data_IF_983707063547
#
_entry.id   IF_983707063547
#
_cell.length_a   1.000
_cell.length_b   1.000
_cell.length_c   1.000
_cell.angle_alpha   90.00
_cell.angle_beta   90.00
_cell.angle_gamma   90.00
#
_symmetry.space_group_name_H-M   'P 1'
#
loop_
_entity.id
_entity.type
_entity.pdbx_description
1 polymer ?
#
# COMPACT_ATOMS: atom_id res chain seq x y z
N UNK A 1 52.87 23.84 8.91
CA UNK A 1 54.02 23.28 7.93
C UNK A 1 53.03 22.01 7.39
N UNK A 2 52.71 22.29 5.82
CA UNK A 2 52.34 21.69 4.96
C UNK A 2 50.78 21.62 4.71
N UNK A 3 50.39 22.89 4.10
CA UNK A 3 49.78 22.73 2.67
C UNK A 3 49.25 21.42 2.01
N UNK A 4 47.95 21.62 1.63
CA UNK A 4 47.58 22.70 0.20
C UNK A 4 46.26 22.70 0.06
N UNK A 5 46.07 23.67 -0.33
CA UNK A 5 44.41 23.69 -1.60
C UNK A 5 43.60 22.40 -1.72
N UNK A 6 42.35 22.38 -2.32
CA UNK A 6 41.95 23.74 -2.49
C UNK A 6 40.59 23.30 -3.66
N UNK A 7 39.23 23.85 -3.82
CA UNK A 7 38.76 24.03 -5.12
C UNK A 7 37.56 22.82 -5.67
N UNK A 8 36.21 23.40 -6.17
CA UNK A 8 35.40 23.28 -7.28
C UNK A 8 34.42 22.64 -7.19
N UNK A 9 33.10 22.75 -6.66
CA UNK A 9 32.03 22.79 -8.00
C UNK A 9 32.17 22.02 -9.42
N UNK A 10 31.92 21.20 -9.65
CA UNK A 10 31.24 20.68 -10.91
C UNK A 10 30.46 19.72 -10.96
N UNK A 11 28.90 20.35 -11.22
CA UNK A 11 27.94 19.27 -11.84
C UNK A 11 28.01 18.63 -12.89
N UNK A 12 27.68 17.03 -12.92
CA UNK A 12 27.65 16.26 -14.13
C UNK A 12 26.40 15.43 -13.80
N UNK A 13 26.07 15.11 -14.84
CA UNK A 13 24.64 14.54 -15.09
C UNK A 13 25.18 13.60 -15.58
N UNK A 14 24.86 12.27 -16.00
CA UNK A 14 25.41 11.00 -16.61
C UNK A 14 23.97 10.08 -16.59
N UNK A 15 23.26 10.66 -17.64
CA UNK A 15 22.36 9.69 -18.54
C UNK A 15 22.52 9.48 -19.72
N UNK A 16 22.96 8.28 -19.50
CA UNK A 16 22.72 7.45 -21.02
C UNK A 16 23.01 6.13 -21.24
N UNK A 17 21.83 5.07 -21.61
CA UNK A 17 21.15 5.10 -22.82
C UNK A 17 22.33 4.64 -23.74
N UNK A 18 21.86 3.44 -24.18
CA UNK A 18 22.43 2.70 -24.95
C UNK A 18 21.70 2.81 -26.58
N UNK A 19 21.91 2.95 -27.55
CA UNK A 19 21.40 3.59 -28.98
C UNK A 19 22.09 2.03 -29.79
N UNK A 20 20.75 2.18 -30.38
CA UNK A 20 20.93 0.96 -31.63
C UNK A 20 20.32 2.14 -32.88
N UNK A 21 21.21 2.41 -33.74
CA UNK A 21 21.16 3.15 -34.52
C UNK A 21 20.19 2.80 -36.15
N UNK A 22 19.58 3.72 -36.77
CA UNK A 22 19.29 3.60 -38.18
C UNK A 22 18.32 5.01 -38.57
N UNK A 23 18.94 5.91 -39.18
CA UNK A 23 18.67 6.99 -40.01
C UNK A 23 17.42 7.44 -40.61
N UNK A 24 16.75 8.11 -40.68
CA UNK A 24 15.78 8.53 -42.16
C UNK A 24 15.17 9.78 -41.48
N UNK A 25 15.31 10.79 -41.62
CA UNK A 25 14.87 12.23 -41.33
C UNK A 25 13.14 12.41 -41.02
N UNK A 26 12.41 12.97 -40.13
CA UNK A 26 10.64 12.87 -39.72
C UNK A 26 11.26 14.04 -39.07
N UNK A 27 10.51 14.94 -39.30
CA UNK A 27 9.47 16.36 -39.16
C UNK A 27 8.73 16.57 -37.75
N UNK A 28 9.29 17.50 -36.88
CA UNK A 28 8.63 17.70 -35.63
C UNK A 28 7.65 17.47 -35.64
N UNK A 29 6.39 16.42 -35.42
CA UNK A 29 5.58 16.21 -34.91
C UNK A 29 5.34 16.57 -33.73
N UNK A 30 3.94 17.29 -32.94
CA UNK A 30 3.91 17.52 -31.76
C UNK A 30 4.13 15.91 -30.82
N UNK A 31 4.80 16.01 -29.75
CA UNK A 31 4.39 15.09 -28.63
C UNK A 31 3.76 14.91 -28.26
N UNK A 32 2.52 13.47 -28.66
CA UNK A 32 2.08 13.40 -27.98
C UNK A 32 2.61 12.35 -26.14
N UNK A 33 1.75 12.56 -25.52
CA UNK A 33 2.77 12.24 -24.18
C UNK A 33 1.72 10.78 -24.25
N UNK A 34 2.66 9.89 -23.66
CA UNK A 34 2.83 8.72 -23.84
C UNK A 34 1.60 8.15 -23.04
N UNK A 35 0.40 7.58 -23.36
CA UNK A 35 -1.32 7.00 -22.65
C UNK A 35 -0.48 6.23 -21.24
N UNK A 36 -0.74 7.07 -20.09
CA UNK A 36 -0.52 6.45 -19.25
C UNK A 36 -1.27 4.83 -19.00
N UNK A 37 -0.50 3.86 -18.22
CA UNK A 37 -1.52 3.14 -17.29
C UNK A 37 -2.23 3.05 -16.08
N UNK A 38 -3.84 3.87 -16.92
CA UNK A 38 -4.60 4.31 -16.07
C UNK A 38 -5.20 2.88 -14.93
N UNK A 39 -5.05 2.66 -13.45
CA UNK A 39 -5.30 1.82 -13.01
C UNK A 39 -7.20 1.71 -13.01
N UNK A 40 -7.51 0.87 -13.77
CA UNK A 40 -9.21 1.00 -13.40
C UNK A 40 -9.34 0.59 -12.09
N UNK A 41 -10.38 1.09 -11.38
CA UNK A 41 -11.34 0.47 -10.48
C UNK A 41 -12.02 -0.70 -11.29
N UNK A 42 -11.75 -1.84 -10.18
CA UNK A 42 -12.49 -2.89 -10.44
C UNK A 42 -13.39 -3.14 -9.30
N UNK A 43 -14.83 -4.02 -9.43
CA UNK A 43 -15.92 -3.68 -8.27
C UNK A 43 -15.42 -4.65 -7.64
N UNK A 44 -14.37 -5.66 -7.24
CA UNK A 44 -14.07 -6.37 -6.26
C UNK A 44 -13.22 -5.21 -5.28
N UNK A 45 -13.75 -5.72 -3.95
CA UNK A 45 -12.41 -5.30 -2.93
C UNK A 45 -11.51 -6.90 -2.92
N UNK A 46 -10.41 -6.78 -2.62
CA UNK A 46 -10.17 -7.84 -1.88
C UNK A 46 -10.98 -8.60 -1.30
N UNK A 47 -11.84 -9.31 -1.90
CA UNK A 47 -13.19 -10.41 -1.04
C UNK A 47 -11.69 -11.51 -0.49
N UNK A 48 -11.46 -11.45 0.73
CA UNK A 48 -11.37 -12.59 1.66
C UNK A 48 -12.61 -13.08 1.54
N UNK A 49 -13.11 -13.44 0.67
CA UNK A 49 -13.92 -14.80 -0.25
C UNK A 49 -13.14 -15.43 -0.40
N UNK A 50 -13.08 -16.77 0.42
CA UNK A 50 -12.61 -17.82 -0.19
C UNK A 50 -13.40 -18.40 -1.30
N UNK A 51 -13.26 -17.94 -2.29
CA UNK A 51 -13.75 -18.51 -3.55
C UNK A 51 -13.35 -19.68 -4.06
N UNK A 52 -13.46 -20.58 -3.10
CA UNK A 52 -13.30 -22.20 -3.77
C UNK A 52 -13.66 -22.17 -5.34
N UNK A 53 -12.82 -21.40 -6.11
CA UNK A 53 -12.60 -21.03 -8.16
C UNK A 53 -11.32 -21.45 -8.32
N UNK A 54 -10.27 -21.59 -7.51
CA UNK A 54 -8.69 -21.59 -7.68
C UNK A 54 -8.73 -23.49 -7.86
N UNK A 55 -9.63 -24.34 -8.83
CA UNK A 55 -9.42 -25.59 -9.06
C UNK A 55 -10.73 -26.17 -9.93
N UNK A 56 -9.67 -26.27 -10.74
CA UNK A 56 -9.82 -26.97 -12.12
C UNK A 56 -9.01 -26.95 -13.60
N UNK A 57 -8.24 -25.84 -13.45
CA UNK A 57 -7.11 -26.14 -14.44
C UNK A 57 -5.64 -26.88 -13.83
N UNK A 58 -5.56 -26.35 -12.77
CA UNK A 58 -4.65 -26.58 -12.25
C UNK A 58 -4.35 -27.49 -11.20
N UNK A 59 -6.01 -27.84 -10.46
CA UNK A 59 -5.90 -29.42 -10.15
C UNK A 59 -5.55 -30.18 -10.84
N UNK A 60 -6.05 -30.79 -12.07
CA UNK A 60 -5.99 -32.03 -12.99
C UNK A 60 -4.46 -32.07 -13.48
N UNK A 61 -3.80 -31.17 -13.20
CA UNK A 61 -2.45 -31.50 -13.12
C UNK A 61 -1.66 -32.26 -11.78
N UNK A 62 -2.16 -31.39 -11.03
CA UNK A 62 -1.51 -31.89 -9.34
C UNK A 62 -1.81 -33.30 -8.81
N UNK A 63 -3.21 -33.36 -9.53
CA UNK A 63 -3.67 -34.92 -8.72
C UNK A 63 -3.42 -36.03 -9.15
N UNK A 64 -2.57 -36.07 -9.97
CA UNK A 64 -2.03 -37.09 -10.78
C UNK A 64 -0.09 -37.18 -10.60
N UNK A 65 0.19 -35.98 -9.83
CA UNK A 65 2.09 -36.08 -9.23
C UNK A 65 1.94 -37.50 -8.36
N UNK A 66 3.02 -37.90 -8.95
CA UNK A 66 3.77 -39.14 -8.02
C UNK A 66 4.66 -38.17 -6.91
N UNK A 67 4.29 -38.36 -5.63
CA UNK A 67 5.45 -37.52 -4.85
C UNK A 67 6.33 -38.37 -5.22
N UNK A 68 7.81 -37.35 -5.02
CA UNK A 68 9.23 -37.85 -5.42
C UNK A 68 9.26 -38.82 -3.70
N UNK A 69 9.76 -39.70 -3.92
CA UNK A 69 10.63 -40.68 -2.67
C UNK A 69 11.94 -40.92 -2.39
N UNK A 70 12.67 -40.29 -3.70
CA UNK A 70 13.89 -40.08 -3.26
C UNK A 70 14.33 -38.13 -3.50
N UNK A 71 15.37 -38.03 -3.10
CA UNK A 71 16.22 -36.23 -3.16
C UNK A 71 16.36 -36.14 -4.81
N UNK A 72 16.92 -37.41 -5.68
CA UNK A 72 17.05 -37.28 -7.00
C UNK A 72 16.20 -36.62 -7.41
N UNK A 73 14.82 -37.84 -7.79
CA UNK A 73 13.68 -37.53 -8.12
C UNK A 73 13.17 -35.99 -7.60
N UNK A 74 13.21 -35.24 -6.52
CA UNK A 74 12.80 -34.12 -5.96
C UNK A 74 13.47 -33.13 -7.13
N UNK A 75 14.98 -33.36 -6.90
CA UNK A 75 16.05 -32.37 -7.64
C UNK A 75 15.40 -32.45 -9.46
N UNK A 76 15.21 -33.74 -9.69
CA UNK A 76 14.90 -33.97 -10.93
C UNK A 76 13.05 -33.06 -11.28
N UNK A 77 12.43 -32.99 -11.04
CA UNK A 77 10.92 -32.43 -10.69
C UNK A 77 11.05 -31.06 -10.81
N UNK A 78 11.85 -30.84 -10.06
CA UNK A 78 12.29 -29.28 -9.41
C UNK A 78 13.15 -28.44 -11.12
N UNK A 79 13.82 -29.22 -11.32
CA UNK A 79 14.25 -28.80 -12.83
C UNK A 79 13.71 -28.82 -14.09
N UNK A 80 13.04 -29.77 -14.05
CA UNK A 80 11.75 -30.06 -14.91
C UNK A 80 10.94 -28.75 -15.00
N UNK A 81 10.60 -28.22 -13.82
CA UNK A 81 9.32 -27.14 -13.41
C UNK A 81 9.80 -26.10 -13.60
N UNK A 82 11.28 -25.96 -13.14
CA UNK A 82 12.18 -24.67 -13.91
C UNK A 82 12.73 -24.46 -15.42
N UNK A 83 12.67 -25.64 -15.95
CA UNK A 83 12.87 -25.20 -17.34
C UNK A 83 11.72 -25.32 -18.15
N UNK A 84 10.47 -25.16 -17.69
CA UNK A 84 9.19 -24.52 -18.30
C UNK A 84 8.97 -23.55 -19.31
N UNK A 85 9.04 -24.13 -21.04
CA UNK A 85 9.19 -23.03 -21.66
C UNK A 85 8.29 -21.30 -21.39
N UNK A 86 7.26 -21.95 -20.74
CA UNK A 86 6.47 -20.29 -20.26
C UNK A 86 8.13 -19.72 -18.89
N UNK A 87 8.65 -19.85 -18.91
CA UNK A 87 9.29 -19.87 -17.80
C UNK A 87 10.64 -18.85 -18.14
N UNK A 88 10.69 -19.66 -19.79
CA UNK A 88 12.34 -18.90 -20.16
C UNK A 88 12.96 -17.85 -20.05
N UNK A 89 11.72 -16.75 -20.32
CA UNK A 89 12.67 -15.35 -20.45
C UNK A 89 12.63 -14.84 -18.83
N UNK A 90 12.52 -15.43 -17.84
CA UNK A 90 12.28 -15.17 -16.43
C UNK A 90 14.09 -15.44 -15.86
N UNK A 91 14.16 -14.70 -14.72
CA UNK A 91 15.48 -15.19 -13.96
C UNK A 91 14.90 -15.75 -12.80
N UNK A 92 15.43 -17.17 -12.75
CA UNK A 92 14.37 -17.73 -11.62
C UNK A 92 15.94 -17.88 -10.35
N UNK A 93 15.57 -18.00 -9.26
CA UNK A 93 16.84 -17.77 -8.41
C UNK A 93 16.09 -18.73 -7.04
N UNK A 94 16.54 -20.52 -7.07
CA UNK A 94 15.58 -21.28 -5.68
C UNK A 94 17.16 -21.93 -4.82
N UNK A 95 16.33 -21.99 -3.83
CA UNK A 95 17.27 -22.74 -2.60
C UNK A 95 15.96 -23.34 -2.13
N UNK A 96 16.20 -24.51 -1.62
CA UNK A 96 15.20 -25.38 -0.58
C UNK A 96 16.06 -25.91 0.18
N UNK A 97 16.08 -25.93 1.77
CA UNK A 97 17.03 -26.42 2.65
C UNK A 97 16.57 -26.81 3.70
N UNK A 98 16.51 -28.09 3.91
CA UNK A 98 16.28 -28.53 5.39
C UNK A 98 16.36 -27.86 6.68
N UNK A 99 15.28 -27.41 7.27
CA UNK A 99 15.51 -26.92 8.59
C UNK A 99 16.23 -27.82 9.98
N UNK A 100 15.92 -28.75 9.71
CA UNK A 100 16.65 -29.99 11.03
C UNK A 100 17.88 -30.23 10.79
N UNK A 101 18.64 -30.10 9.34
CA UNK A 101 19.60 -30.38 9.29
C UNK A 101 20.73 -29.55 9.08
N UNK A 102 20.27 -28.61 7.64
CA UNK A 102 20.90 -27.63 7.08
C UNK A 102 20.86 -27.97 5.88
N UNK A 103 20.62 -29.00 5.49
CA UNK A 103 21.36 -29.68 4.42
C UNK A 103 20.61 -28.57 2.89
N UNK A 104 21.44 -28.29 1.82
CA UNK A 104 20.55 -27.39 0.97
C UNK A 104 19.92 -29.05 0.47
N UNK A 105 19.36 -29.04 -0.12
CA UNK A 105 18.13 -30.51 -1.05
C UNK A 105 18.02 -30.20 -2.24
N UNK A 106 18.02 -28.33 -2.78
CA UNK A 106 18.58 -28.10 -4.13
C UNK A 106 18.46 -26.69 -4.33
N UNK A 107 19.33 -26.61 -4.99
CA UNK A 107 19.79 -24.86 -5.52
C UNK A 107 19.84 -24.67 -6.68
N UNK A 108 19.03 -23.31 -7.52
CA UNK A 108 19.67 -23.22 -8.69
C UNK A 108 19.67 -21.54 -8.79
N UNK A 109 20.80 -21.23 -9.07
CA UNK A 109 20.83 -19.45 -9.72
C UNK A 109 21.27 -19.02 -7.92
N UNK A 110 21.01 -19.31 -6.71
CA UNK A 110 20.54 -19.38 -5.53
C UNK A 110 21.31 -17.76 -5.00
N UNK A 111 22.64 -17.25 -5.62
CA UNK A 111 23.46 -16.48 -5.10
C UNK A 111 23.25 -15.00 -5.78
N UNK A 112 22.10 -15.03 -6.74
CA UNK A 112 21.93 -13.69 -7.74
C UNK A 112 20.60 -13.03 -6.68
N UNK A 113 21.02 -11.68 -6.76
CA UNK A 113 20.68 -10.70 -6.36
C UNK A 113 19.22 -10.35 -6.85
N UNK A 114 17.78 -10.70 -6.53
CA UNK A 114 16.86 -10.44 -6.81
C UNK A 114 16.01 -9.27 -6.33
N UNK A 115 14.51 -8.95 -7.38
CA UNK A 115 13.74 -7.93 -6.74
C UNK A 115 12.60 -8.81 -5.74
N UNK A 116 12.90 -8.90 -4.41
CA UNK A 116 12.16 -9.45 -2.98
C UNK A 116 10.62 -9.41 -3.36
N UNK A 117 10.45 -8.14 -3.62
CA UNK A 117 8.98 -7.42 -3.83
C UNK A 117 8.49 -7.72 -1.98
N UNK A 118 7.18 -8.55 -1.73
CA UNK A 118 6.71 -8.63 -0.72
C UNK A 118 7.44 -9.90 0.43
N UNK A 119 8.57 -10.14 0.02
CA UNK A 119 9.18 -11.10 0.41
C UNK A 119 10.42 -10.33 1.41
N UNK A 120 10.67 -9.34 1.06
CA UNK A 120 11.40 -8.26 1.86
C UNK A 120 10.87 -7.85 3.29
N UNK A 121 9.51 -8.41 3.81
CA UNK A 121 8.63 -8.36 5.03
C UNK A 121 9.32 -9.25 6.12
N UNK A 122 9.96 -10.39 5.27
CA UNK A 122 10.61 -11.53 5.98
C UNK A 122 11.42 -10.87 6.82
N UNK A 123 12.34 -9.95 6.21
CA UNK A 123 13.41 -9.50 6.76
C UNK A 123 13.19 -8.49 7.66
N UNK A 124 12.43 -7.84 7.71
CA UNK A 124 11.37 -6.53 8.19
C UNK A 124 11.11 -7.37 9.13
N UNK A 125 10.83 -8.01 9.44
CA UNK A 125 9.72 -8.79 10.73
C UNK A 125 10.84 -9.46 12.01
N UNK A 126 12.32 -9.77 10.99
CA UNK A 126 13.12 -10.83 11.53
C UNK A 126 13.45 -9.37 12.29
N UNK A 127 14.73 -8.37 11.97
CA UNK A 127 14.64 -7.04 12.29
C UNK A 127 14.16 -6.84 13.37
N UNK A 128 12.57 -6.24 13.15
CA UNK A 128 11.77 -6.25 14.06
C UNK A 128 11.49 -6.59 15.56
N UNK A 129 11.32 -8.18 15.51
CA UNK A 129 11.59 -9.20 16.42
C UNK A 129 12.85 -9.10 17.34
N UNK A 130 13.86 -8.91 16.84
CA UNK A 130 15.39 -8.82 17.36
C UNK A 130 15.46 -7.83 18.04
N UNK A 131 15.02 -6.60 17.65
CA UNK A 131 15.30 -4.88 18.28
C UNK A 131 14.16 -4.63 19.13
N UNK A 132 12.99 -5.34 19.07
CA UNK A 132 11.70 -4.73 19.61
C UNK A 132 11.45 -5.97 20.73
N UNK A 133 11.68 -6.91 20.73
CA UNK A 133 10.90 -7.97 20.89
C UNK A 133 9.92 -8.61 21.02
N UNK A 134 8.76 -9.99 20.54
CA UNK A 134 7.24 -10.26 20.78
C UNK A 134 6.76 -9.09 21.51
N UNK A 135 7.51 -9.08 22.70
CA UNK A 135 6.48 -7.79 24.00
C UNK A 135 6.46 -6.88 23.96
N UNK A 136 7.05 -6.31 22.41
CA UNK A 136 6.59 -4.86 22.44
C UNK A 136 5.75 -4.63 21.98
N UNK A 137 5.10 -3.38 22.86
CA UNK A 137 3.38 -2.48 22.07
C UNK A 137 4.00 -1.02 22.09
N UNK A 138 3.32 -0.76 20.64
CA UNK A 138 2.83 0.53 20.76
C UNK A 138 2.43 1.52 21.43
N UNK A 139 2.63 2.63 21.35
CA UNK A 139 2.62 3.47 22.87
C UNK A 139 1.93 4.68 22.14
N UNK A 140 0.49 5.27 22.82
CA UNK A 140 0.07 6.72 21.97
C UNK A 140 -0.66 7.21 23.34
N UNK A 141 0.05 8.38 23.38
CA UNK A 141 -0.17 9.03 24.45
C UNK A 141 -1.05 10.18 24.87
N UNK A 142 -2.01 10.58 25.58
CA UNK A 142 -2.76 11.82 25.53
C UNK A 142 -2.09 13.24 26.76
N UNK A 143 -1.86 14.00 26.55
CA UNK A 143 -1.22 15.03 27.07
C UNK A 143 -2.37 16.35 27.26
N UNK A 144 -2.32 17.08 28.52
CA UNK A 144 -2.78 18.47 28.87
C UNK A 144 -2.03 18.88 29.66
N UNK A 145 -1.80 20.18 29.74
CA UNK A 145 -1.04 20.53 30.24
C UNK A 145 -1.21 20.82 32.05
N UNK A 146 -2.48 20.63 32.18
CA UNK A 146 -2.99 20.81 33.49
C UNK A 146 -3.90 19.30 33.39
N UNK A 147 -4.22 17.97 34.84
CA UNK A 147 -5.83 17.43 34.35
C UNK A 147 -6.88 18.38 34.68
N UNK A 148 -7.96 17.70 34.24
CA UNK A 148 -9.24 17.95 34.00
C UNK A 148 -9.31 18.18 35.16
N UNK A 149 -10.17 19.94 35.33
CA UNK A 149 -10.73 20.09 36.20
C UNK A 149 -11.86 19.64 37.31
N UNK A 150 -12.64 19.74 38.86
CA UNK A 150 -13.43 19.02 39.27
C UNK A 150 -14.66 18.89 38.27
N UNK A 151 -15.24 19.73 37.03
CA UNK A 151 -16.16 19.82 36.37
C UNK A 151 -15.59 19.03 35.21
N UNK A 152 -14.79 17.97 34.75
CA UNK A 152 -14.07 17.18 34.16
C UNK A 152 -13.49 18.01 32.95
N UNK A 153 -13.03 20.07 33.18
CA UNK A 153 -12.90 20.52 31.82
C UNK A 153 -11.29 20.17 31.42
N UNK A 154 -10.81 20.21 30.74
CA UNK A 154 -8.97 20.81 30.14
C UNK A 154 -9.35 22.43 29.75
N UNK A 155 -8.90 23.17 30.76
CA UNK A 155 -8.41 24.27 30.29
C UNK A 155 -7.43 24.57 29.35
N UNK A 156 -7.03 24.48 28.15
CA UNK A 156 -6.35 24.75 27.24
C UNK A 156 -5.96 23.19 25.98
N UNK A 157 -5.01 23.35 25.54
CA UNK A 157 -5.08 22.09 24.35
C UNK A 157 -4.89 20.26 24.96
N UNK A 158 -5.68 19.65 23.91
CA UNK A 158 -5.53 18.16 24.36
C UNK A 158 -4.75 17.38 23.25
N UNK A 159 -3.59 17.23 23.36
CA UNK A 159 -2.17 16.57 22.35
C UNK A 159 -2.53 14.99 23.07
N UNK A 160 -2.96 14.70 21.62
CA UNK A 160 -2.87 13.09 21.07
C UNK A 160 -1.24 12.44 20.18
N UNK A 161 -0.34 12.08 21.39
CA UNK A 161 1.15 12.01 20.47
C UNK A 161 0.50 10.35 20.36
N UNK A 162 1.47 10.32 19.24
CA UNK A 162 1.68 8.97 18.06
C UNK A 162 2.70 8.52 18.17
N UNK A 163 3.25 7.35 18.19
CA UNK A 163 3.94 6.55 18.13
C UNK A 163 4.35 6.04 17.02
N UNK A 164 3.86 5.32 16.35
CA UNK A 164 3.52 4.16 14.91
C UNK A 164 2.61 3.71 15.37
N UNK A 165 1.61 3.32 15.79
CA UNK A 165 0.63 2.23 15.99
C UNK A 165 0.30 2.24 14.92
N UNK A 166 0.16 0.94 14.44
CA UNK A 166 -0.64 0.87 13.32
C UNK A 166 -2.17 0.29 13.47
N UNK A 167 -2.45 -0.04 14.54
CA UNK A 167 -3.58 -0.84 15.20
C UNK A 167 -4.83 -0.36 15.03
N UNK A 168 -4.68 1.24 15.21
CA UNK A 168 -5.94 1.87 15.08
C UNK A 168 -6.41 1.89 13.24
N UNK A 169 -6.70 0.73 12.99
CA UNK A 169 -7.09 0.49 11.57
C UNK A 169 -8.54 -0.38 11.25
N UNK A 170 -9.28 0.37 10.47
CA UNK A 170 -10.78 -0.36 10.00
C UNK A 170 -10.61 -1.60 9.51
N UNK A 171 -9.22 -1.95 8.93
CA UNK A 171 -9.30 -3.52 8.44
C UNK A 171 -8.91 -4.45 9.82
N UNK A 172 -8.31 -3.99 10.55
CA UNK A 172 -8.78 -5.28 11.67
C UNK A 172 -9.74 -4.66 12.38
N UNK A 173 -10.66 -4.51 12.24
CA UNK A 173 -11.99 -3.99 13.07
C UNK A 173 -13.10 -4.29 12.20
N UNK A 174 -12.81 -4.70 11.21
CA UNK A 174 -14.51 -5.36 10.57
C UNK A 174 -14.89 -4.56 9.50
N UNK A 175 -13.96 -3.80 9.24
CA UNK A 175 -14.51 -2.29 8.27
C UNK A 175 -15.09 -1.11 9.11
N UNK A 176 -15.04 -1.62 10.48
CA UNK A 176 -15.60 -0.11 11.33
C UNK A 176 -14.81 0.94 11.59
N UNK A 177 -14.80 2.56 11.11
CA UNK A 177 -13.92 3.09 10.74
C UNK A 177 -13.54 3.73 12.20
N UNK A 178 -14.24 3.70 13.72
CA UNK A 178 -14.36 4.18 14.54
C UNK A 178 -13.63 2.97 15.79
N UNK A 179 -14.44 1.59 15.15
CA UNK A 179 -14.01 0.84 16.89
C UNK A 179 -12.12 1.07 17.17
N UNK A 180 -11.60 1.14 15.70
CA UNK A 180 -10.36 1.16 16.17
C UNK A 180 -9.72 2.17 17.11
N UNK A 181 -10.28 2.82 17.42
CA UNK A 181 -10.05 4.01 18.33
C UNK A 181 -10.56 4.02 19.56
N UNK A 182 -11.64 3.30 19.94
CA UNK A 182 -12.74 3.00 21.04
C UNK A 182 -11.98 3.19 22.14
N UNK A 183 -10.78 2.16 22.30
CA UNK A 183 -9.97 2.11 23.69
C UNK A 183 -9.67 3.43 24.16
N UNK A 184 -8.87 4.40 23.17
CA UNK A 184 -7.92 5.05 23.28
C UNK A 184 -8.93 6.45 24.28
N UNK A 185 -10.81 6.41 23.13
CA UNK A 185 -11.37 7.48 23.97
C UNK A 185 -12.55 6.48 25.07
N UNK A 186 -11.93 5.58 25.59
CA UNK A 186 -12.83 4.87 26.62
C UNK A 186 -11.69 5.48 27.48
N UNK A 187 -10.35 5.84 27.37
CA UNK A 187 -9.12 5.94 27.99
C UNK A 187 -9.43 7.27 28.48
N UNK A 188 -9.41 7.63 27.57
CA UNK A 188 -10.09 9.45 28.07
C UNK A 188 -10.93 10.11 28.62
N UNK A 189 -12.16 9.85 28.39
CA UNK A 189 -13.29 9.64 29.61
C UNK A 189 -13.22 9.23 30.79
N UNK A 190 -12.27 8.33 30.81
CA UNK A 190 -12.15 7.28 32.36
C UNK A 190 -11.19 8.17 33.02
N UNK A 191 -10.23 9.13 32.85
CA UNK A 191 -9.85 10.05 32.85
C UNK A 191 -10.25 11.28 33.75
N UNK A 192 -11.51 10.85 33.55
CA UNK A 192 -11.99 12.44 34.14
C UNK A 192 -12.79 13.70 33.07
N UNK A 193 -12.15 13.32 31.87
CA UNK A 193 -12.21 14.67 30.94
C UNK A 193 -13.70 14.48 29.95
N UNK A 194 -14.63 15.97 30.27
CA UNK A 194 -15.42 15.74 29.88
C UNK A 194 -15.67 16.92 28.46
N UNK A 195 -14.48 17.88 28.68
CA UNK A 195 -14.69 18.91 28.19
C UNK A 195 -13.02 19.45 27.31
N UNK A 196 -13.17 20.05 26.79
CA UNK A 196 -11.48 20.81 26.43
C UNK A 196 -12.18 21.75 25.57
N UNK A 197 -11.21 22.88 26.20
CA UNK A 197 -11.85 24.54 25.89
C UNK A 197 -10.59 24.93 25.16
N UNK A 198 -9.62 24.27 24.90
CA UNK A 198 -8.44 24.67 23.41
C UNK A 198 -8.62 23.34 21.91
N UNK A 199 -7.57 22.92 21.53
CA UNK A 199 -7.59 22.73 20.49
C UNK A 199 -7.70 21.54 20.79
N UNK A 200 -7.52 20.01 20.11
CA UNK A 200 -7.22 18.83 19.52
C UNK A 200 -5.83 18.95 18.75
N UNK A 201 -4.89 18.37 19.46
CA UNK A 201 -3.86 18.60 18.29
C UNK A 201 -3.48 17.15 18.44
N UNK A 202 -3.13 16.56 17.11
CA UNK A 202 -2.49 15.44 16.76
C UNK A 202 -0.85 15.50 16.76
N UNK A 203 -0.54 15.14 17.54
CA UNK A 203 1.43 15.29 17.38
C UNK A 203 1.75 13.99 16.79
N UNK A 204 2.40 13.93 15.08
CA UNK A 204 3.01 12.74 14.52
C UNK A 204 4.63 13.09 15.03
N UNK A 205 5.24 13.58 15.34
CA UNK A 205 6.45 13.96 14.99
C UNK A 205 7.81 12.99 15.77
N UNK A 206 7.27 11.85 15.83
CA UNK A 206 7.63 10.68 16.74
C UNK A 206 8.71 10.18 15.51
N UNK A 207 8.36 10.09 14.16
CA UNK A 207 8.77 9.37 13.24
C UNK A 207 9.84 10.79 12.71
N UNK A 208 10.41 10.62 12.18
CA UNK A 208 11.46 11.48 11.30
C UNK A 208 11.97 11.16 9.84
N UNK A 209 11.60 11.29 9.00
CA UNK A 209 11.57 11.62 7.65
C UNK A 209 10.71 11.90 6.23
N UNK A 210 10.78 11.07 5.42
CA UNK A 210 9.95 11.23 4.32
C UNK A 210 8.55 10.40 4.36
N UNK A 211 7.18 10.71 3.88
CA UNK A 211 6.47 9.90 4.18
C UNK A 211 5.99 8.57 3.51
N UNK A 212 7.19 8.47 2.43
CA UNK A 212 6.79 7.73 1.44
C UNK A 212 8.33 6.72 1.47
N UNK A 213 8.03 5.57 0.88
CA UNK A 213 9.13 4.50 0.40
C UNK A 213 9.75 4.92 -0.24
N UNK A 214 11.50 4.47 0.02
CA UNK A 214 12.35 5.18 -1.41
C UNK A 214 11.82 4.01 -2.28
N UNK A 215 12.02 4.80 -3.89
CA UNK A 215 11.66 4.19 -4.83
C UNK A 215 10.33 3.97 -5.17
N UNK A 216 9.52 4.21 -4.35
CA UNK A 216 7.87 3.62 -5.08
C UNK A 216 7.79 4.70 -5.81
N UNK A 217 6.79 3.95 -6.98
CA UNK A 217 6.17 4.54 -7.80
C UNK A 217 4.92 5.87 -7.59
N UNK A 218 5.10 6.89 -7.95
CA UNK A 218 4.22 7.68 -7.65
C UNK A 218 2.38 7.65 -8.38
N UNK A 219 2.16 6.52 -9.10
CA UNK A 219 1.12 6.20 -9.27
C UNK A 219 0.47 4.84 -8.04
N UNK A 220 1.37 4.72 -7.11
CA UNK A 220 0.54 3.90 -6.06
C UNK A 220 0.47 4.80 -5.03
N UNK A 221 0.66 5.36 -4.87
CA UNK A 221 0.17 6.67 -3.64
C UNK A 221 -0.97 7.09 -4.05
N UNK A 222 -1.74 7.01 -4.41
CA UNK A 222 -2.93 6.79 -4.80
C UNK A 222 -3.74 5.78 -4.22
N UNK A 223 -3.23 4.57 -3.83
CA UNK A 223 -3.86 3.34 -3.55
C UNK A 223 -3.51 2.81 -2.24
N UNK A 224 -4.49 2.30 -0.95
CA UNK A 224 -3.82 2.01 0.09
C UNK A 224 -2.24 1.35 0.06
N UNK A 225 -2.10 0.48 -0.46
CA UNK A 225 -0.60 0.28 -0.35
C UNK A 225 0.82 1.02 -0.65
N UNK A 226 0.51 2.20 -1.18
CA UNK A 226 0.85 3.35 -0.89
C UNK A 226 1.19 4.74 -0.39
N UNK A 227 0.29 4.22 0.72
CA UNK A 227 -0.24 5.08 1.92
C UNK A 227 0.93 6.15 2.65
N UNK A 228 0.32 7.13 3.21
CA UNK A 228 1.94 7.73 3.49
C UNK A 228 1.89 7.37 4.79
N UNK A 229 3.22 7.20 5.52
CA UNK A 229 3.77 6.35 6.56
C UNK A 229 3.76 7.92 7.79
N UNK A 230 3.03 7.57 8.55
CA UNK A 230 3.12 8.84 9.88
C UNK A 230 2.96 7.87 11.06
N UNK A 231 3.54 8.62 12.13
CA UNK A 231 3.56 7.94 13.58
C UNK A 231 1.96 8.53 14.38
N UNK A 232 1.25 8.57 13.59
CA UNK A 232 0.24 8.92 14.17
C UNK A 232 -1.57 8.82 12.63
N UNK A 233 -1.70 7.54 12.77
CA UNK A 233 -2.38 7.21 11.98
C UNK A 233 -3.70 6.68 11.96
N UNK A 234 -4.66 6.54 11.45
CA UNK A 234 -6.20 6.17 11.68
C UNK A 234 -6.51 5.69 10.21
N UNK A 235 -7.69 4.03 10.41
CA UNK A 235 -8.07 3.57 9.18
C UNK A 235 -6.81 3.42 8.05
N UNK A 236 -5.92 2.75 8.41
CA UNK A 236 -5.22 2.29 7.41
C UNK A 236 -4.06 3.73 6.82
N UNK A 237 -4.51 4.57 7.45
CA UNK A 237 -4.61 5.70 6.44
C UNK A 237 -4.81 5.86 5.42
N UNK A 238 -6.31 5.13 5.34
CA UNK A 238 -6.86 5.13 3.89
C UNK A 238 -8.00 5.93 4.00
N UNK A 239 -9.00 5.99 2.85
CA UNK A 239 -10.31 6.12 2.84
C UNK A 239 -10.75 4.94 2.16
N UNK A 240 -11.93 4.51 1.98
CA UNK A 240 -12.66 3.67 1.28
C UNK A 240 -13.68 5.27 0.32
N UNK A 241 -13.16 5.00 -0.96
CA UNK A 241 -13.99 5.95 -1.96
C UNK A 241 -15.16 4.69 -2.36
N UNK A 242 -16.67 5.28 -2.27
CA UNK A 242 -18.02 4.26 -2.51
C UNK A 242 -18.57 5.37 -3.74
N UNK A 243 -18.55 4.62 -5.16
CA UNK A 243 -19.00 5.47 -5.91
C UNK A 243 -20.34 4.44 -6.48
N UNK A 244 -21.01 5.46 -6.48
CA UNK A 244 -23.07 4.56 -7.00
C UNK A 244 -23.20 5.18 -8.22
N UNK A 245 -24.10 4.63 -9.32
CA UNK A 245 -24.44 4.85 -10.16
C UNK A 245 -25.07 6.02 -9.96
N UNK A 246 -25.11 7.75 -10.59
CA UNK A 246 -26.55 8.51 -10.38
C UNK A 246 -28.10 7.61 -10.87
N UNK A 247 -29.06 8.14 -11.16
CA UNK A 247 -30.58 7.86 -10.75
C UNK A 247 -31.07 8.24 -11.89
N UNK A 248 -30.16 8.39 -13.39
CA UNK A 248 -30.35 8.62 -14.87
C UNK A 248 -29.25 7.98 -15.53
N UNK A 249 -29.82 7.20 -16.80
CA UNK A 249 -28.13 7.66 -17.78
C UNK A 249 -27.91 9.10 -17.77
N UNK A 250 -26.43 8.99 -18.04
CA UNK A 250 -25.66 9.95 -18.19
C UNK A 250 -25.74 11.14 -16.78
N UNK A 251 -26.48 10.65 -16.15
CA UNK A 251 -26.02 11.78 -14.46
C UNK A 251 -24.88 11.15 -13.72
N UNK A 252 -24.50 12.21 -13.62
CA UNK A 252 -23.02 12.03 -12.46
C UNK A 252 -23.10 10.99 -10.95
N UNK A 253 -22.35 10.42 -10.91
CA UNK A 253 -22.63 9.08 -10.14
C UNK A 253 -22.88 10.03 -8.39
N UNK A 254 -23.10 9.10 -7.69
CA UNK A 254 -23.08 9.67 -6.21
C UNK A 254 -21.70 8.82 -5.82
N UNK A 255 -20.38 10.08 -5.22
CA UNK A 255 -19.59 9.97 -4.13
C UNK A 255 -19.55 9.63 -3.25
N UNK A 256 -19.40 8.96 -2.26
CA UNK A 256 -19.05 9.12 -0.84
C UNK A 256 -17.32 8.66 -0.30
N UNK A 257 -17.42 8.67 1.06
CA UNK A 257 -15.77 8.66 2.06
C UNK A 257 -16.72 7.37 3.07
N UNK A 258 -15.69 6.57 2.98
CA UNK A 258 -15.90 5.84 4.16
C UNK A 258 -14.07 6.02 5.27
N UNK A 259 -14.06 6.76 6.37
CA UNK A 259 -15.17 7.62 6.77
C UNK A 259 -15.27 8.82 6.14
N UNK A 260 -16.53 9.11 6.51
CA UNK A 260 -16.96 10.94 6.07
C UNK A 260 -15.69 11.88 6.33
N UNK A 261 -15.29 12.49 5.78
CA UNK A 261 -14.02 13.68 6.73
C UNK A 261 -13.95 14.78 5.04
N UNK A 262 -14.43 16.16 6.38
CA UNK A 262 -13.72 17.45 5.70
C UNK A 262 -12.17 17.48 5.24
N UNK A 263 -11.48 16.46 4.67
CA UNK A 263 -9.84 16.87 4.88
C UNK A 263 -9.73 16.84 3.46
N UNK A 264 -10.34 16.37 2.77
CA UNK A 264 -10.48 15.82 1.28
C UNK A 264 -11.52 16.04 0.13
N UNK A 265 -11.38 16.84 -0.89
CA UNK A 265 -12.01 17.04 -1.52
C UNK A 265 -12.21 16.26 -2.80
N UNK A 266 -13.48 16.16 -3.64
CA UNK A 266 -13.92 14.94 -4.34
C UNK A 266 -14.32 16.00 -5.15
N UNK A 267 -13.45 16.13 -6.61
CA UNK A 267 -13.90 16.49 -7.98
C UNK A 267 -14.82 15.51 -8.84
N UNK A 268 -15.99 15.26 -8.96
CA UNK A 268 -16.25 14.45 -9.29
C UNK A 268 -16.92 14.49 -10.95
N UNK A 269 -16.40 13.77 -12.11
CA UNK A 269 -16.43 13.82 -13.46
C UNK A 269 -16.69 12.66 -14.05
N UNK A 270 -17.78 11.92 -13.51
CA UNK A 270 -18.12 10.81 -13.16
C UNK A 270 -19.72 10.80 -14.22
N UNK A 271 -19.82 10.02 -14.75
CA UNK A 271 -21.36 9.53 -15.54
C UNK A 271 -21.76 8.25 -15.49
N UNK A 272 -23.18 8.16 -15.80
CA UNK A 272 -23.53 6.71 -15.32
C UNK A 272 -24.10 6.30 -16.87
N UNK A 273 -23.51 4.87 -16.74
CA UNK A 273 -23.92 4.18 -17.82
C UNK A 273 -25.15 3.44 -18.05
N UNK A 274 -25.38 3.19 -19.27
CA UNK A 274 -26.55 2.25 -19.55
C UNK A 274 -26.57 0.66 -18.72
N UNK A 275 -27.10 0.21 -18.31
CA UNK A 275 -27.17 -1.66 -17.53
C UNK A 275 -26.64 -2.58 -18.37
N UNK A 276 -25.37 -2.86 -17.56
CA UNK A 276 -24.76 -4.15 -18.90
C UNK A 276 -23.38 -3.73 -19.00
N UNK A 277 -23.15 -2.08 -19.40
CA UNK A 277 -22.39 -1.91 -19.84
C UNK A 277 -21.02 -2.33 -19.21
N UNK A 278 -19.72 -1.44 -19.60
CA UNK A 278 -18.35 -2.09 -18.64
C UNK A 278 -18.19 -0.94 -17.74
N UNK A 279 -18.22 -0.97 -16.09
CA UNK A 279 -17.60 -0.35 -15.39
C UNK A 279 -16.62 0.15 -15.95
N UNK A 280 -16.32 1.75 -15.84
CA UNK A 280 -14.77 1.98 -16.26
C UNK A 280 -14.74 3.74 -15.25
N UNK A 281 -13.98 3.30 -14.25
CA UNK A 281 -13.53 4.02 -13.40
C UNK A 281 -12.58 4.13 -13.16
N UNK A 282 -11.97 5.93 -13.04
CA UNK A 282 -10.65 6.34 -13.10
C UNK A 282 -10.66 6.77 -11.86
N UNK A 283 -9.14 6.95 -10.92
CA UNK A 283 -9.36 7.46 -9.37
C UNK A 283 -7.97 7.65 -9.77
N UNK A 284 -7.97 9.55 -9.47
CA UNK A 284 -6.53 9.97 -9.21
C UNK A 284 -6.41 10.80 -8.24
N UNK A 285 -5.10 11.40 -7.55
CA UNK A 285 -4.98 12.32 -6.37
C UNK A 285 -3.59 12.61 -6.90
N UNK A 286 -3.31 13.82 -6.79
CA UNK A 286 -2.19 14.53 -7.09
C UNK A 286 -1.00 14.31 -6.13
N UNK A 287 -0.49 14.62 -6.43
CA UNK A 287 1.12 14.39 -5.31
C UNK A 287 0.79 15.70 -4.43
N UNK A 288 1.05 15.42 -3.27
CA UNK A 288 0.64 16.19 -1.82
C UNK A 288 -0.15 16.77 -1.77
N UNK A 289 -1.85 16.21 -2.78
CA UNK A 289 -2.58 17.06 -2.89
C UNK A 289 -3.77 15.96 -2.32
N UNK A 290 -5.26 16.54 -1.30
CA UNK A 290 -6.38 16.22 -0.21
C UNK A 290 -7.15 16.54 -1.63
N UNK A 291 -6.78 16.47 -3.08
CA UNK A 291 -7.67 16.34 -3.99
C UNK A 291 -8.01 15.06 -4.91
N UNK A 292 -9.27 14.04 -4.92
CA UNK A 292 -9.38 13.39 -4.96
C UNK A 292 -10.54 13.54 -6.54
N UNK A 293 -9.94 13.13 -7.55
CA UNK A 293 -10.71 13.03 -9.05
C UNK A 293 -11.29 11.92 -9.04
N UNK A 294 -12.48 11.48 -9.71
CA UNK A 294 -13.17 10.60 -10.10
C UNK A 294 -14.01 10.61 -11.47
N UNK A 295 -13.21 9.80 -12.19
CA UNK A 295 -13.83 10.38 -13.81
C UNK A 295 -13.92 8.85 -14.44
N UNK A 296 -14.71 9.02 -15.36
CA UNK A 296 -14.98 7.84 -16.57
C UNK A 296 -17.01 7.67 -15.88
N UNK A 297 -16.78 6.39 -16.12
CA UNK A 297 -18.04 6.17 -15.49
C UNK A 297 -19.08 4.35 -15.09
N UNK A 298 -20.04 4.81 -14.81
CA UNK A 298 -20.59 3.54 -13.68
C UNK A 298 -21.98 2.73 -14.29
N UNK A 299 -21.84 1.83 -14.58
CA UNK A 299 -23.51 0.99 -15.23
C UNK A 299 -24.14 1.32 -14.20
N UNK A 300 -25.78 1.33 -14.64
CA UNK A 300 -26.70 1.88 -13.91
C UNK A 300 -27.36 0.93 -13.22
N UNK A 301 -26.90 -0.52 -13.24
CA UNK A 301 -27.35 -1.52 -12.28
C UNK A 301 -26.12 -2.21 -11.52
N UNK A 302 -24.52 -1.37 -11.24
CA UNK A 302 -23.71 -1.94 -10.67
C UNK A 302 -24.10 -1.60 -9.20
N UNK A 303 -23.66 -2.13 -8.37
CA UNK A 303 -23.89 -2.35 -7.16
C UNK A 303 -23.12 -0.71 -6.03
N UNK A 304 -21.85 -0.63 -6.82
CA UNK A 304 -21.40 0.55 -6.50
C UNK A 304 -19.88 0.35 -6.11
#
# INVERSE_FOLDING_TARGET
MITNKGRASHLIFFLLLVSLGGGAAVIPTRAQQPQQRERRVSSTPPATTTTKNSQTVSETRAANAVAPKTLEELRASLREVLRRPELAPALLAVKVASLDTGRTLFEETAGKLLLPASNMKLYTVAAALDRLSPDFRFKTSVYAARPPDAAGTVRGDLVIYGRGDPTFAASLNGGDYTKAIDTLAERIRASGLKRVEGDLVGDESYFTGAPHGFGWEWTDLTWHDGAEISALTVNDNALDLIVKPGTNLGAACTITTGPPTPLITITNRTTTAARGARRDLIVYRGLGENVIEVSGSLPLDDPG
#
